data_IF_307196111062
#
_entry.id   IF_307196111062
#
_cell.length_a   1.000
_cell.length_b   1.000
_cell.length_c   1.000
_cell.angle_alpha   90.00
_cell.angle_beta   90.00
_cell.angle_gamma   90.00
#
_symmetry.space_group_name_H-M   'P 1'
#
loop_
_entity.id
_entity.type
_entity.pdbx_description
1 polymer ?
#
# COMPACT_ATOMS: atom_id res chain seq x y z
N UNK A 1 -8.45 -2.53 -21.87
CA UNK A 1 -7.96 -1.34 -21.19
C UNK A 1 -7.40 -1.81 -20.02
N UNK A 2 -5.87 -1.18 -20.26
CA UNK A 2 -4.87 -1.13 -19.83
C UNK A 2 -5.24 0.01 -18.23
N UNK A 3 -5.65 -0.83 -17.33
CA UNK A 3 -6.02 -0.10 -16.06
C UNK A 3 -4.91 0.31 -15.57
N UNK A 4 -4.86 2.17 -15.22
CA UNK A 4 -3.39 2.21 -15.01
C UNK A 4 -3.06 2.27 -13.51
N UNK A 5 -1.97 1.53 -13.42
CA UNK A 5 -1.25 0.76 -12.62
C UNK A 5 -1.46 1.85 -11.27
N UNK A 6 -1.13 2.61 -11.06
CA UNK A 6 -1.35 3.98 -10.26
C UNK A 6 -2.77 3.79 -9.20
N UNK A 7 -3.64 3.96 -10.19
CA UNK A 7 -4.95 4.03 -10.07
C UNK A 7 -5.53 2.56 -8.80
N UNK A 8 -5.37 1.30 -9.80
CA UNK A 8 -5.13 0.48 -8.99
C UNK A 8 -4.57 -0.13 -8.19
N UNK A 9 -3.48 0.55 -7.64
CA UNK A 9 -2.69 0.67 -6.36
C UNK A 9 -2.95 1.90 -5.27
N UNK A 10 -3.85 2.93 -5.87
CA UNK A 10 -4.53 3.50 -4.88
C UNK A 10 -5.59 2.66 -4.32
N UNK A 11 -6.80 2.26 -5.24
CA UNK A 11 -8.05 1.59 -4.79
C UNK A 11 -7.47 0.43 -3.63
N UNK A 12 -6.47 -0.15 -4.46
CA UNK A 12 -5.81 -1.41 -3.18
C UNK A 12 -5.66 -1.21 -1.52
N UNK A 13 -4.87 -0.30 -1.80
CA UNK A 13 -4.41 0.41 -0.65
C UNK A 13 -5.38 1.25 0.15
N UNK A 14 -6.50 2.45 -0.39
CA UNK A 14 -7.47 2.61 -0.11
C UNK A 14 -8.39 1.37 0.72
N UNK A 15 -8.65 0.22 0.22
CA UNK A 15 -9.03 -0.52 0.58
C UNK A 15 -8.94 -1.45 1.88
N UNK A 16 -7.13 -1.75 1.55
CA UNK A 16 -6.54 -2.66 2.69
C UNK A 16 -6.43 -1.77 4.05
N UNK A 17 -6.88 -0.20 4.27
CA UNK A 17 -6.97 0.70 5.22
C UNK A 17 -8.24 1.02 5.85
N UNK A 18 -9.07 0.77 4.94
CA UNK A 18 -10.55 0.93 5.52
C UNK A 18 -10.53 -0.38 6.16
N UNK A 19 -9.95 -1.60 5.90
CA UNK A 19 -9.96 -2.96 6.53
C UNK A 19 -9.22 -2.48 7.78
N UNK A 20 -7.57 -2.25 7.87
CA UNK A 20 -7.13 -2.43 9.19
C UNK A 20 -7.58 -1.51 10.12
N UNK A 21 -8.51 -0.22 9.65
CA UNK A 21 -8.92 0.70 10.34
C UNK A 21 -9.96 0.20 11.25
N UNK A 22 -10.69 -0.56 10.96
CA UNK A 22 -11.64 -1.62 11.51
C UNK A 22 -11.44 -2.54 12.60
N UNK A 23 -9.98 -2.80 12.21
CA UNK A 23 -9.01 -3.96 13.33
C UNK A 23 -9.17 -3.18 14.72
N UNK A 24 -9.60 -4.35 15.34
CA UNK A 24 -8.91 -4.21 17.01
C UNK A 24 -7.38 -5.40 17.10
N UNK A 25 -6.60 -4.05 17.22
CA UNK A 25 -5.32 -4.81 17.25
C UNK A 25 -5.03 -5.63 18.59
N UNK A 26 -5.40 -5.48 19.49
CA UNK A 26 -5.92 -5.93 21.24
C UNK A 26 -6.95 -7.39 20.78
N UNK A 27 -6.97 -7.68 19.62
CA UNK A 27 -8.18 -8.92 19.20
C UNK A 27 -6.74 -10.08 19.30
N UNK A 28 -7.46 -11.45 19.57
CA UNK A 28 -6.56 -12.46 19.42
C UNK A 28 -6.06 -12.70 18.24
N UNK A 29 -7.28 -12.56 17.28
CA UNK A 29 -6.89 -12.75 15.96
C UNK A 29 -6.15 -11.92 15.35
N UNK A 30 -6.28 -10.49 15.50
CA UNK A 30 -5.38 -9.26 15.08
C UNK A 30 -4.26 -9.81 13.85
N UNK A 31 -3.39 -10.69 14.21
CA UNK A 31 -3.03 -11.00 13.69
C UNK A 31 -2.93 -11.60 11.93
N UNK A 32 -4.02 -12.33 12.38
CA UNK A 32 -4.45 -13.15 11.28
C UNK A 32 -5.04 -12.26 10.02
N UNK A 33 -6.08 -11.56 10.87
CA UNK A 33 -6.69 -10.69 9.80
C UNK A 33 -5.72 -9.63 9.32
N UNK A 34 -4.62 -9.27 9.80
CA UNK A 34 -3.63 -8.20 9.05
C UNK A 34 -3.30 -8.51 7.66
N UNK A 35 -3.25 -9.74 7.93
CA UNK A 35 -2.49 -10.74 6.64
C UNK A 35 -3.04 -11.18 5.82
N UNK A 36 -4.31 -11.46 5.53
CA UNK A 36 -5.58 -11.69 5.27
C UNK A 36 -5.33 -10.21 4.54
N UNK A 37 -5.46 -9.13 4.85
CA UNK A 37 -5.70 -7.64 4.29
C UNK A 37 -4.65 -7.62 2.99
N UNK A 38 -3.65 -8.09 3.94
CA UNK A 38 -2.11 -7.66 2.62
C UNK A 38 -2.07 -8.80 1.82
N UNK A 39 -2.34 -9.84 1.86
CA UNK A 39 -2.77 -11.17 0.98
C UNK A 39 -3.85 -10.16 0.09
N UNK A 40 -5.14 -9.88 0.44
CA UNK A 40 -5.71 -9.63 -0.75
C UNK A 40 -5.09 -8.08 -1.58
N UNK A 41 -4.64 -6.74 -0.63
CA UNK A 41 -4.16 -6.24 -1.51
C UNK A 41 -3.15 -6.48 -2.68
N UNK A 42 -2.42 -7.59 -2.00
CA UNK A 42 -1.47 -8.08 -2.68
C UNK A 42 -1.58 -8.84 -4.14
N UNK A 43 -2.96 -9.73 -4.23
CA UNK A 43 -3.57 -9.68 -5.08
C UNK A 43 -4.20 -9.09 -6.04
N UNK A 44 -4.41 -8.33 -5.41
CA UNK A 44 -5.11 -7.13 -6.82
C UNK A 44 -3.86 -6.57 -7.24
N UNK A 45 -2.94 -5.87 -6.60
CA UNK A 45 -1.71 -5.22 -7.24
C UNK A 45 -1.03 -6.15 -8.15
N UNK A 46 -1.23 -7.61 -8.01
CA UNK A 46 -0.44 -7.83 -9.03
C UNK A 46 -0.05 -8.52 -10.23
N UNK A 47 -1.84 -8.38 -11.06
CA UNK A 47 -1.74 -7.81 -12.85
C UNK A 47 -0.85 -6.50 -12.67
N UNK A 48 -1.01 -5.38 -11.60
CA UNK A 48 0.08 -4.15 -12.62
C UNK A 48 1.58 -4.27 -11.72
N UNK A 49 1.87 -4.75 -11.24
CA UNK A 49 2.89 -5.13 -10.48
C UNK A 49 4.37 -5.18 -10.96
N UNK A 50 4.56 -5.42 -12.72
CA UNK A 50 5.25 -4.83 -13.12
C UNK A 50 5.22 -3.26 -13.91
N UNK A 51 4.14 -3.03 -13.99
CA UNK A 51 4.03 -1.17 -14.58
C UNK A 51 4.55 -0.29 -13.33
N UNK A 52 4.03 -1.08 -11.78
CA UNK A 52 4.57 -0.31 -10.60
C UNK A 52 5.52 -0.16 -10.68
N UNK A 53 6.75 -1.80 -10.62
CA UNK A 53 8.42 -1.25 -10.99
C UNK A 53 9.24 -0.21 -11.47
N UNK A 54 8.03 -0.63 -13.11
CA UNK A 54 9.04 0.37 -13.87
C UNK A 54 8.77 2.00 -13.51
N UNK A 55 7.43 2.16 -12.87
CA UNK A 55 7.42 3.37 -12.58
C UNK A 55 8.24 4.06 -11.59
N UNK A 56 8.28 2.92 -10.58
CA UNK A 56 9.64 3.69 -9.19
C UNK A 56 10.79 3.70 -9.60
N UNK A 57 11.17 2.89 -10.79
CA UNK A 57 12.47 2.72 -11.39
C UNK A 57 12.85 3.97 -12.13
N UNK A 58 11.87 4.67 -12.47
CA UNK A 58 11.99 5.80 -13.41
C UNK A 58 12.09 7.09 -12.78
N UNK A 59 11.04 6.74 -11.81
CA UNK A 59 10.94 7.86 -10.75
C UNK A 59 11.86 7.63 -9.69
N UNK A 60 12.89 6.98 -9.20
CA UNK A 60 13.67 6.75 -7.79
C UNK A 60 13.50 7.89 -6.94
N UNK A 61 12.66 7.38 -5.47
CA UNK A 61 12.89 9.45 -4.74
C UNK A 61 11.19 9.60 -4.48
N UNK A 62 10.42 9.09 -6.42
CA UNK A 62 9.00 9.46 -5.99
C UNK A 62 8.11 8.81 -5.34
N UNK A 63 6.70 9.57 -5.79
CA UNK A 63 5.86 8.86 -4.84
C UNK A 63 5.15 7.34 -4.53
N UNK A 64 5.40 6.91 -5.86
CA UNK A 64 5.51 5.47 -5.92
C UNK A 64 6.27 4.73 -5.79
N UNK A 65 7.40 5.21 -5.97
CA UNK A 65 8.88 4.72 -5.12
C UNK A 65 8.30 4.58 -3.19
N UNK A 66 8.37 5.33 -3.17
CA UNK A 66 8.06 5.73 -1.53
C UNK A 66 6.86 4.55 -0.90
N UNK A 67 5.93 5.25 -1.75
CA UNK A 67 4.52 3.94 -1.28
C UNK A 67 4.76 2.46 -1.51
N UNK A 68 5.81 1.98 -2.36
CA UNK A 68 5.62 0.72 -2.73
C UNK A 68 6.74 0.60 -1.49
N UNK A 69 7.44 1.71 -1.18
CA UNK A 69 8.80 1.39 0.31
C UNK A 69 8.03 0.75 1.64
N UNK A 70 7.03 1.58 1.73
CA UNK A 70 6.09 1.70 3.12
C UNK A 70 5.29 0.59 2.71
N UNK A 71 4.73 0.07 1.96
CA UNK A 71 3.96 -1.04 1.47
C UNK A 71 4.51 -2.53 2.05
N UNK A 72 5.77 -2.46 1.29
CA UNK A 72 6.63 -3.58 2.03
C UNK A 72 7.12 -3.77 3.40
N UNK A 73 7.64 -1.97 3.94
CA UNK A 73 7.08 -2.07 5.26
C UNK A 73 6.48 -2.76 6.50
N UNK A 74 5.17 -2.88 5.67
CA UNK A 74 4.23 -3.29 6.21
C UNK A 74 4.27 -4.71 6.51
N UNK A 75 4.38 -5.51 5.03
CA UNK A 75 4.35 -6.57 5.06
C UNK A 75 5.50 -7.39 5.73
N UNK A 76 6.58 -6.73 6.11
CA UNK A 76 7.71 -7.21 6.66
C UNK A 76 7.24 -7.07 8.13
N UNK A 77 6.51 -6.06 8.63
CA UNK A 77 5.85 -5.83 9.51
C UNK A 77 5.09 -6.65 10.53
N UNK A 78 3.56 -7.04 9.31
CA UNK A 78 2.87 -8.37 9.53
C UNK A 78 3.09 -9.64 9.88
N UNK A 79 4.23 -10.14 9.23
CA UNK A 79 5.54 -10.90 9.02
C UNK A 79 6.04 -11.08 10.63
N UNK A 80 6.69 -10.74 11.03
CA UNK A 80 6.82 -10.07 12.64
C UNK A 80 5.94 -10.01 13.17
N UNK A 81 4.94 -10.03 13.17
CA UNK A 81 3.04 -9.72 13.77
C UNK A 81 3.49 -8.45 14.77
N UNK A 82 4.15 -7.57 14.24
CA UNK A 82 3.93 -6.09 14.71
C UNK A 82 1.96 -5.92 14.03
N UNK A 83 1.16 -5.63 14.70
CA UNK A 83 -0.20 -5.54 13.76
C UNK A 83 0.01 -3.77 13.59
N UNK A 84 0.72 -3.09 14.92
CA UNK A 84 0.80 -1.52 15.02
C UNK A 84 1.23 -0.67 13.85
N UNK A 85 2.81 -1.86 13.62
CA UNK A 85 3.78 -1.26 13.01
C UNK A 85 3.29 -1.39 11.56
N UNK A 86 2.74 -2.66 11.19
CA UNK A 86 2.03 -2.67 10.01
C UNK A 86 1.16 -1.91 9.81
N UNK A 87 0.01 -1.61 10.54
CA UNK A 87 -0.84 -0.50 9.94
C UNK A 87 -0.54 0.58 9.82
N UNK A 88 0.57 1.50 10.75
CA UNK A 88 1.43 2.83 10.66
C UNK A 88 1.86 2.78 9.47
N UNK A 89 2.75 1.73 8.64
CA UNK A 89 3.49 1.74 7.50
C UNK A 89 2.13 1.01 6.14
N UNK A 90 0.99 0.91 6.43
CA UNK A 90 -0.11 0.50 5.12
C UNK A 90 -0.68 2.31 5.46
N UNK A 91 -0.61 2.99 6.34
CA UNK A 91 -1.43 4.44 6.27
C UNK A 91 -0.25 5.34 5.58
N UNK A 92 1.12 5.41 6.22
CA UNK A 92 2.28 5.76 5.14
C UNK A 92 1.97 5.62 3.61
N UNK A 93 1.96 4.56 3.81
CA UNK A 93 2.00 4.09 1.96
C UNK A 93 0.89 5.06 1.34
N UNK A 94 -0.26 4.76 1.09
CA UNK A 94 -1.60 5.58 1.23
C UNK A 94 -1.55 6.99 1.24
N UNK A 95 -0.49 7.71 2.56
CA UNK A 95 -0.07 9.23 2.23
C UNK A 95 0.82 9.80 1.30
N UNK A 96 1.70 8.64 0.77
CA UNK A 96 2.27 9.00 -0.22
C UNK A 96 1.41 8.91 -1.03
N UNK A 97 1.00 8.39 -1.81
CA UNK A 97 -0.47 8.24 -2.94
C UNK A 97 -0.83 9.33 -2.61
N UNK A 98 -1.64 9.89 -1.82
CA UNK A 98 -2.14 11.37 -1.50
C UNK A 98 -1.45 12.63 -2.18
N UNK A 99 -0.33 12.70 -1.47
CA UNK A 99 0.38 13.67 -2.23
C UNK A 99 0.88 13.65 -3.73
N UNK A 100 0.86 12.37 -4.64
CA UNK A 100 0.60 12.21 -6.16
C UNK A 100 -0.79 12.91 -6.44
N UNK A 101 -1.62 12.27 -6.18
CA UNK A 101 -2.93 12.79 -6.50
C UNK A 101 -2.43 14.63 -6.07
N UNK A 102 -2.37 15.10 -5.06
CA UNK A 102 -2.21 16.25 -5.11
C UNK A 102 -1.11 17.06 -5.96
N UNK A 103 0.04 16.29 -6.34
CA UNK A 103 0.92 17.04 -7.27
C UNK A 103 0.59 17.39 -9.47
N UNK A 104 -0.22 16.76 -9.39
CA UNK A 104 -1.12 17.03 -10.59
C UNK A 104 -0.15 17.22 -12.01
N UNK A 105 -0.57 17.06 -13.13
CA UNK A 105 0.30 17.29 -13.87
C UNK A 105 0.35 18.72 -14.32
N UNK A 106 0.15 19.32 -13.57
CA UNK A 106 0.87 21.17 -13.47
C UNK A 106 2.58 21.22 -12.86
N UNK A 107 3.27 20.03 -13.34
CA UNK A 107 4.30 20.50 -12.34
C UNK A 107 5.39 19.95 -13.26
N UNK A 108 5.47 20.66 -14.23
CA UNK A 108 6.59 20.60 -15.62
C UNK A 108 6.16 20.06 -16.60
#
# INVERSE_FOLDING_TARGET
>A
MDDDPVAVLRAAVDCAVQAVLRLDPRHADARQEITRVLAGYAATVAPVRDGLRELADRTPNGPVSAALGFLRDADDQAAAGDVQAARVFLLAGRTALFRLARAGPDAG
#
